data_IF_615731167904
#
_entry.id   IF_615731167904
#
_cell.length_a   1.000
_cell.length_b   1.000
_cell.length_c   1.000
_cell.angle_alpha   90.00
_cell.angle_beta   90.00
_cell.angle_gamma   90.00
#
_symmetry.space_group_name_H-M   'P 1'
#
loop_
_entity.id
_entity.type
_entity.pdbx_description
1 polymer ?
#
# COMPACT_ATOMS: atom_id res chain seq x y z
N UNK A 1 -3.41 -12.81 -16.09
CA UNK A 1 -2.90 -13.25 -15.29
C UNK A 1 -3.78 -13.81 -13.83
N UNK A 2 -3.60 -14.99 -13.42
CA UNK A 2 -3.93 -15.71 -11.92
C UNK A 2 -3.38 -14.79 -10.77
N UNK A 3 -3.99 -15.08 -10.08
CA UNK A 3 -3.43 -15.02 -8.27
C UNK A 3 -2.41 -15.86 -7.79
N UNK A 4 -2.46 -17.21 -8.50
CA UNK A 4 -1.60 -18.00 -7.88
C UNK A 4 0.04 -18.15 -8.53
N UNK A 5 -0.25 -17.27 -9.66
CA UNK A 5 1.01 -16.75 -10.48
C UNK A 5 2.14 -15.60 -9.98
N UNK A 6 1.41 -14.71 -9.10
CA UNK A 6 1.89 -13.29 -8.21
C UNK A 6 3.00 -14.22 -7.44
N UNK A 7 3.21 -15.19 -7.15
CA UNK A 7 4.10 -15.61 -6.44
C UNK A 7 5.77 -16.29 -7.05
N UNK A 8 5.47 -16.25 -8.33
CA UNK A 8 6.77 -17.01 -9.21
C UNK A 8 6.87 -15.53 -10.42
N UNK A 9 5.86 -15.05 -10.28
CA UNK A 9 6.21 -13.91 -11.82
C UNK A 9 7.20 -12.92 -11.83
N UNK A 10 7.82 -12.28 -12.87
CA UNK A 10 9.19 -11.44 -12.38
C UNK A 10 8.32 -10.18 -13.28
N UNK A 11 8.41 -9.08 -12.50
CA UNK A 11 7.69 -7.88 -12.85
C UNK A 11 8.44 -6.85 -13.36
N UNK A 12 7.65 -6.60 -14.95
CA UNK A 12 8.17 -5.80 -15.69
C UNK A 12 6.83 -5.32 -16.05
N UNK A 13 7.21 -3.90 -17.36
CA UNK A 13 5.67 -3.06 -17.57
C UNK A 13 4.60 -3.96 -18.17
N UNK A 14 4.77 -5.42 -18.56
CA UNK A 14 3.92 -6.42 -19.24
C UNK A 14 2.91 -7.10 -18.03
N UNK A 15 4.40 -7.41 -17.20
CA UNK A 15 3.38 -8.32 -16.30
C UNK A 15 2.60 -7.49 -15.41
N UNK A 16 3.22 -6.12 -14.87
CA UNK A 16 2.13 -4.92 -14.22
C UNK A 16 0.91 -4.80 -15.23
N UNK A 17 0.93 -4.85 -16.66
CA UNK A 17 -0.21 -4.61 -16.86
C UNK A 17 -1.10 -5.85 -16.90
N UNK A 18 -0.85 -6.88 -17.00
CA UNK A 18 -1.58 -7.99 -16.30
C UNK A 18 -2.43 -7.74 -15.56
N UNK A 19 -1.46 -7.79 -14.43
CA UNK A 19 -1.81 -6.95 -13.05
C UNK A 19 -3.00 -6.18 -12.65
N UNK A 20 -3.08 -5.06 -13.33
CA UNK A 20 -4.04 -4.07 -13.68
C UNK A 20 -4.98 -4.14 -13.75
N UNK A 21 -5.18 -5.58 -14.91
CA UNK A 21 -6.12 -5.94 -15.93
C UNK A 21 -6.89 -6.96 -14.78
N UNK A 22 -5.79 -7.84 -13.93
CA UNK A 22 -6.02 -8.56 -12.82
C UNK A 22 -7.31 -7.86 -11.34
N UNK A 23 -6.68 -6.24 -11.21
CA UNK A 23 -7.21 -5.93 -10.32
C UNK A 23 -9.09 -5.53 -11.08
N UNK A 24 -9.07 -5.03 -12.04
CA UNK A 24 -10.46 -4.50 -12.89
C UNK A 24 -11.38 -6.10 -12.90
N UNK A 25 -10.83 -7.44 -13.00
CA UNK A 25 -11.61 -8.20 -13.09
C UNK A 25 -12.11 -8.90 -11.56
N UNK A 26 -11.14 -8.34 -10.34
CA UNK A 26 -11.61 -8.32 -9.25
C UNK A 26 -12.32 -7.30 -8.89
N UNK A 27 -12.95 -6.35 -9.69
CA UNK A 27 -14.05 -5.27 -9.85
C UNK A 27 -15.27 -5.61 -9.12
N UNK A 28 -15.65 -5.07 -7.86
CA UNK A 28 -17.22 -4.77 -7.25
C UNK A 28 -17.91 -3.95 -7.67
N UNK A 29 -18.76 -3.32 -8.35
CA UNK A 29 -19.41 -1.85 -8.41
C UNK A 29 -19.91 -1.33 -6.92
N UNK A 30 -21.10 -2.42 -6.70
CA UNK A 30 -21.65 -2.24 -5.82
C UNK A 30 -20.42 -1.97 -4.44
N UNK A 31 -19.67 -2.20 -4.10
CA UNK A 31 -19.15 -2.08 -2.76
C UNK A 31 -18.02 -0.37 -3.36
N UNK A 32 -17.79 -0.83 -4.75
CA UNK A 32 -17.44 0.86 -5.03
C UNK A 32 -18.30 1.79 -5.17
N UNK A 33 -19.49 1.79 -5.76
CA UNK A 33 -20.07 3.00 -5.33
C UNK A 33 -20.28 3.13 -3.97
N UNK A 34 -20.35 2.13 -2.85
CA UNK A 34 -20.59 2.54 -1.92
C UNK A 34 -19.29 3.29 -0.75
N UNK A 35 -17.79 2.94 -1.24
CA UNK A 35 -17.32 3.18 -0.59
C UNK A 35 -16.59 5.05 -1.70
N UNK A 36 -17.44 4.93 -2.52
CA UNK A 36 -16.66 6.41 -3.24
C UNK A 36 -17.89 7.39 -2.47
N UNK A 37 -18.69 7.24 -1.81
CA UNK A 37 -19.71 7.97 -0.94
C UNK A 37 -19.23 8.20 0.73
N UNK A 38 -18.32 7.37 0.63
CA UNK A 38 -17.92 7.69 2.14
C UNK A 38 -16.02 8.17 2.37
N UNK A 39 -15.76 7.81 1.20
CA UNK A 39 -14.22 7.60 1.36
C UNK A 39 -14.00 9.24 0.43
N UNK A 40 -13.65 10.18 0.99
CA UNK A 40 -13.58 11.34 0.20
C UNK A 40 -11.60 11.29 -0.49
N UNK A 41 -11.59 12.06 -1.57
CA UNK A 41 -10.81 12.07 -2.48
C UNK A 41 -10.44 10.55 -3.21
N UNK A 42 -11.24 9.76 -3.05
CA UNK A 42 -10.63 8.50 -3.82
C UNK A 42 -10.01 8.52 -4.75
N UNK A 43 -10.32 9.16 -5.89
CA UNK A 43 -9.78 9.32 -6.81
C UNK A 43 -10.40 7.95 -7.57
N UNK A 44 -9.00 7.07 -9.11
CA UNK A 44 -9.68 6.40 -9.21
C UNK A 44 -9.25 4.91 -8.87
N UNK A 45 -10.28 4.07 -8.79
CA UNK A 45 -10.10 3.13 -8.13
C UNK A 45 -10.96 1.71 -8.98
N UNK A 46 -10.52 0.53 -9.19
CA UNK A 46 -10.55 -0.72 -9.71
C UNK A 46 -11.90 -1.03 -9.19
N UNK A 47 -12.49 -0.76 -7.69
CA UNK A 47 -13.27 -1.08 -6.98
C UNK A 47 -13.30 -2.57 -6.26
N UNK A 48 -11.73 -2.88 -5.65
CA UNK A 48 -11.43 -4.23 -5.43
C UNK A 48 -11.41 -4.18 -3.70
N UNK A 49 -12.18 -5.40 -3.08
CA UNK A 49 -12.13 -5.42 -1.59
C UNK A 49 -10.85 -5.46 -1.17
N UNK A 50 -10.60 -5.07 -0.10
CA UNK A 50 -9.58 -5.60 0.66
C UNK A 50 -9.22 -6.97 1.34
N UNK A 51 -9.78 -8.00 1.46
CA UNK A 51 -10.03 -9.51 1.52
C UNK A 51 -8.97 -9.53 0.19
N UNK A 52 -9.35 -9.44 -1.01
CA UNK A 52 -8.73 -9.72 -2.36
C UNK A 52 -7.09 -8.82 -2.07
N UNK A 53 -7.33 -7.94 -1.34
CA UNK A 53 -5.89 -6.62 -1.74
C UNK A 53 -5.08 -7.68 -0.85
N UNK A 54 -5.44 -8.23 0.62
CA UNK A 54 -4.19 -8.51 1.14
C UNK A 54 -4.22 -10.36 0.70
N UNK A 55 -4.43 -10.65 -0.15
CA UNK A 55 -4.61 -11.91 -0.69
C UNK A 55 -3.59 -11.80 -1.67
N UNK A 56 -3.17 -10.85 -2.71
CA UNK A 56 -2.48 -10.20 -3.65
C UNK A 56 -1.33 -9.89 -2.51
N UNK A 57 -0.95 -8.87 -1.27
CA UNK A 57 -0.07 -8.78 -0.78
C UNK A 57 0.34 -10.41 0.00
N UNK A 58 0.18 -11.08 0.11
CA UNK A 58 -0.12 -12.35 0.58
C UNK A 58 1.16 -12.91 -0.35
N UNK A 59 0.61 -12.94 -1.46
CA UNK A 59 1.28 -14.03 -2.56
C UNK A 59 2.20 -13.11 -2.86
N UNK A 60 2.26 -11.69 -3.41
CA UNK A 60 3.51 -10.93 -3.60
C UNK A 60 4.73 -10.89 -2.58
N UNK A 61 4.06 -10.79 -1.23
CA UNK A 61 5.28 -11.18 -0.01
C UNK A 61 6.35 -12.33 -0.06
N UNK A 62 5.75 -13.50 -0.81
CA UNK A 62 6.89 -14.79 -1.19
C UNK A 62 7.35 -14.19 -2.57
N UNK A 63 7.36 -13.71 -3.52
CA UNK A 63 8.07 -13.22 -4.62
C UNK A 63 9.00 -13.50 -4.68
N UNK A 64 10.41 -13.36 -5.17
CA UNK A 64 11.73 -13.20 -5.14
C UNK A 64 11.73 -11.67 -5.21
N UNK A 65 11.01 -11.23 -6.24
CA UNK A 65 11.02 -9.63 -7.00
C UNK A 65 9.98 -8.80 -6.65
N UNK A 66 9.59 -9.17 -5.29
CA UNK A 66 8.67 -8.13 -4.78
C UNK A 66 9.37 -6.96 -4.88
N UNK A 67 10.25 -6.42 -4.89
CA UNK A 67 10.65 -5.44 -4.93
C UNK A 67 10.59 -4.91 -6.60
N UNK A 68 10.49 -4.84 -7.27
CA UNK A 68 10.06 -4.51 -8.48
C UNK A 68 8.40 -4.28 -8.68
N UNK A 69 8.00 -5.36 -7.87
CA UNK A 69 6.24 -5.17 -8.14
C UNK A 69 5.77 -3.57 -7.27
N UNK A 70 7.01 -3.81 -5.92
CA UNK A 70 6.40 -2.42 -4.67
C UNK A 70 6.79 -1.25 -5.95
N UNK A 71 8.02 -1.35 -6.74
CA UNK A 71 8.31 0.11 -7.36
C UNK A 71 6.86 0.36 -8.39
N UNK A 72 6.49 -0.54 -9.47
CA UNK A 72 5.29 -0.26 -10.37
C UNK A 72 3.91 -0.07 -9.44
N UNK A 73 3.38 -0.40 -8.27
CA UNK A 73 2.50 0.21 -7.46
C UNK A 73 2.35 1.42 -6.94
N UNK A 74 4.07 1.51 -6.62
CA UNK A 74 4.47 3.26 -6.23
C UNK A 74 4.55 4.01 -7.50
N UNK A 75 4.84 3.64 -8.79
CA UNK A 75 4.33 4.61 -9.84
C UNK A 75 3.23 4.84 -10.10
N UNK A 76 1.95 3.73 -9.40
CA UNK A 76 0.57 3.52 -9.46
C UNK A 76 -0.03 4.73 -8.80
N UNK A 77 -1.00 5.00 -9.57
CA UNK A 77 -2.14 6.12 -9.24
C UNK A 77 -3.58 5.68 -8.74
N UNK A 78 -3.81 4.43 -8.97
CA UNK A 78 -5.45 4.17 -8.33
C UNK A 78 -5.00 4.21 -6.47
N UNK A 79 -6.39 3.46 -6.21
CA UNK A 79 -6.66 3.75 -4.53
C UNK A 79 -6.59 1.95 -4.34
N UNK A 80 -6.72 1.36 -4.82
CA UNK A 80 -6.00 0.08 -4.76
C UNK A 80 -4.32 -0.15 -4.59
N UNK A 81 -3.82 0.29 -5.83
CA UNK A 81 -2.29 0.58 -5.97
C UNK A 81 -1.40 1.25 -4.40
N UNK A 82 -2.07 1.87 -3.84
CA UNK A 82 -1.65 3.15 -2.84
C UNK A 82 -2.12 2.22 -1.39
N UNK A 83 -3.18 1.35 -1.61
CA UNK A 83 -3.70 0.24 -0.45
C UNK A 83 -2.35 -0.85 -0.49
N UNK A 84 -2.17 -1.50 -1.47
CA UNK A 84 -1.54 -2.47 -1.50
C UNK A 84 0.14 -2.04 -1.29
N UNK A 85 0.42 -0.64 -1.63
CA UNK A 85 1.96 0.00 -1.20
C UNK A 85 1.76 -0.43 0.45
N UNK A 86 1.05 0.49 1.01
CA UNK A 86 0.96 0.26 2.52
C UNK A 86 0.16 -0.51 3.16
N UNK A 87 0.10 -1.81 2.89
CA UNK A 87 -0.30 -3.30 3.02
C UNK A 87 1.58 -3.89 3.21
N UNK A 88 2.18 -3.80 2.01
CA UNK A 88 3.44 -4.28 1.29
C UNK A 88 4.54 -3.82 2.04
N UNK A 89 4.80 -2.51 2.95
CA UNK A 89 5.68 -1.91 3.78
C UNK A 89 5.66 -2.38 4.40
N UNK A 90 4.13 -3.03 5.84
CA UNK A 90 4.44 -3.54 6.98
C UNK A 90 5.10 -5.09 6.51
N UNK A 91 4.97 -5.47 5.22
CA UNK A 91 5.75 -7.08 5.15
C UNK A 91 7.28 -6.74 4.88
N UNK A 92 7.84 -5.66 3.74
CA UNK A 92 9.20 -5.41 3.93
C UNK A 92 10.00 -5.51 4.57
N UNK A 93 11.46 -6.13 4.61
CA UNK A 93 12.64 -6.43 5.32
C UNK A 93 13.62 -5.08 4.77
N UNK A 94 13.93 -4.19 5.67
CA UNK A 94 14.42 -2.66 5.58
C UNK A 94 15.43 -3.18 6.21
N UNK A 95 17.07 -2.37 5.19
CA UNK A 95 18.44 -2.81 6.08
C UNK A 95 18.70 -1.64 6.82
N UNK A 96 18.04 -0.73 7.31
CA UNK A 96 18.36 0.04 8.03
C UNK A 96 17.19 0.85 8.26
N UNK A 97 16.81 1.32 9.76
CA UNK A 97 16.17 2.44 9.71
C UNK A 97 15.49 3.80 9.38
N UNK A 98 16.36 4.16 8.45
CA UNK A 98 17.26 5.46 7.51
C UNK A 98 15.75 4.87 6.02
N UNK A 99 16.08 3.38 6.09
CA UNK A 99 15.96 3.21 4.49
C UNK A 99 13.89 2.97 4.48
N UNK A 100 14.05 2.45 6.09
CA UNK A 100 12.10 2.01 6.40
C UNK A 100 11.54 3.77 6.47
N UNK A 101 12.12 4.83 6.74
CA UNK A 101 11.62 5.95 7.41
C UNK A 101 11.68 7.00 6.08
N UNK A 102 12.55 6.62 5.01
CA UNK A 102 12.21 7.04 3.26
C UNK A 102 11.36 6.19 2.68
N UNK A 103 10.82 5.15 3.08
CA UNK A 103 10.03 4.42 2.39
C UNK A 103 8.61 4.94 2.77
N UNK A 104 8.45 4.98 4.20
CA UNK A 104 7.24 5.59 4.82
C UNK A 104 6.91 6.84 4.70
N UNK A 105 7.88 8.21 4.20
CA UNK A 105 7.50 9.35 4.86
C UNK A 105 7.29 9.67 2.61
N UNK A 106 7.62 8.65 1.96
CA UNK A 106 7.34 9.02 0.71
C UNK A 106 5.70 8.48 0.28
N UNK A 107 5.48 7.35 1.38
CA UNK A 107 4.32 6.81 0.86
C UNK A 107 2.58 7.50 1.50
N UNK A 108 3.43 8.16 3.21
CA UNK A 108 2.67 9.20 3.68
C UNK A 108 2.20 10.16 2.93
N UNK A 109 3.01 11.04 1.87
CA UNK A 109 2.57 12.00 1.16
C UNK A 109 1.36 11.66 0.07
N UNK A 110 1.21 9.77 -0.32
CA UNK A 110 0.27 9.61 -1.26
C UNK A 110 -1.27 9.34 -0.65
N UNK A 111 -1.05 9.64 1.23
CA UNK A 111 -2.15 9.24 1.67
C UNK A 111 -3.18 10.79 1.66
N UNK A 112 -4.36 10.52 1.59
CA UNK A 112 -5.37 11.12 0.70
C UNK A 112 -6.68 10.97 1.06
N UNK A 113 -7.19 10.54 1.86
CA UNK A 113 -8.17 10.01 2.72
C UNK A 113 -7.83 9.50 3.84
N UNK A 114 -8.67 9.17 4.60
CA UNK A 114 -8.85 8.03 5.88
C UNK A 114 -8.70 6.52 5.64
N UNK A 115 -9.11 5.81 4.64
CA UNK A 115 -8.84 4.53 4.76
C UNK A 115 -7.36 4.36 4.32
N UNK A 116 -6.08 5.09 3.43
CA UNK A 116 -5.27 4.93 3.36
C UNK A 116 -4.35 5.03 4.64
N UNK A 117 -4.78 6.08 5.20
CA UNK A 117 -3.89 6.05 6.60
C UNK A 117 -4.61 4.42 7.40
N UNK A 118 -5.51 4.80 7.99
CA UNK A 118 -6.02 3.72 9.05
C UNK A 118 -5.67 2.29 8.57
N UNK A 119 -5.43 2.02 6.87
CA UNK A 119 -5.07 1.00 6.69
C UNK A 119 -3.41 0.65 6.81
N UNK A 120 -2.79 1.97 6.37
CA UNK A 120 -1.53 1.48 6.61
C UNK A 120 -1.11 1.44 8.10
N UNK A 121 -1.27 2.09 8.98
CA UNK A 121 -0.91 2.28 10.25
C UNK A 121 -1.76 0.83 11.07
N UNK A 122 -2.37 0.24 10.37
CA UNK A 122 -2.72 -1.00 10.63
C UNK A 122 -1.79 -1.98 10.64
N UNK A 123 -1.31 -2.42 9.04
CA UNK A 123 -0.11 -2.56 9.08
C UNK A 123 1.33 -2.46 9.15
N UNK A 124 1.67 -1.52 9.79
CA UNK A 124 3.43 -0.94 9.78
C UNK A 124 3.20 -1.30 11.57
N UNK A 125 2.46 -1.80 12.24
CA UNK A 125 2.21 -1.77 13.43
C UNK A 125 3.32 -2.74 14.44
N UNK A 126 3.79 -3.83 13.56
CA UNK A 126 5.24 -4.97 14.39
C UNK A 126 6.49 -3.66 13.89
N UNK A 127 6.84 -3.39 12.95
CA UNK A 127 7.57 -2.06 12.48
C UNK A 127 7.77 -1.13 13.54
N UNK A 128 6.86 -0.81 14.07
CA UNK A 128 6.74 0.46 15.25
C UNK A 128 6.98 -0.54 16.52
N UNK A 129 6.60 -1.62 16.76
CA UNK A 129 7.11 -2.41 17.86
C UNK A 129 8.11 -2.86 18.40
N UNK A 130 9.31 -2.91 17.02
CA UNK A 130 10.37 -3.56 16.60
C UNK A 130 11.22 -2.65 16.97
N UNK A 131 11.00 -1.38 16.46
CA UNK A 131 11.58 0.09 16.53
C UNK A 131 11.58 1.00 17.47
N UNK A 132 10.55 1.13 18.88
CA UNK A 132 9.52 2.12 19.38
C UNK A 132 10.54 3.28 19.33
N UNK A 133 11.96 3.01 19.78
CA UNK A 133 12.54 3.92 20.65
C UNK A 133 12.65 5.33 19.27
N UNK A 134 13.04 4.66 18.09
CA UNK A 134 13.44 5.03 16.82
C UNK A 134 11.96 5.75 16.02
N UNK A 135 10.79 5.44 16.71
CA UNK A 135 9.88 5.99 15.98
C UNK A 135 9.96 6.86 16.63
N UNK A 136 9.81 6.44 18.07
CA UNK A 136 9.42 8.09 19.38
C UNK A 136 9.98 9.57 18.75
N UNK A 137 11.59 9.18 18.36
CA UNK A 137 12.23 10.13 17.78
C UNK A 137 11.61 10.93 16.95
N UNK A 138 11.10 10.37 15.93
CA UNK A 138 10.75 10.89 14.50
C UNK A 138 8.89 11.01 14.81
N UNK A 139 8.33 10.95 15.31
CA UNK A 139 6.71 11.40 16.01
C UNK A 139 6.73 13.29 16.01
N UNK A 140 7.70 13.68 16.51
CA UNK A 140 7.34 15.26 16.73
C UNK A 140 7.26 15.63 15.12
N UNK A 141 8.17 15.29 14.06
CA UNK A 141 8.07 16.01 12.64
C UNK A 141 6.72 15.23 12.16
N UNK A 142 5.78 14.11 12.46
CA UNK A 142 4.64 13.98 11.88
C UNK A 142 3.68 15.12 12.65
N UNK A 143 3.33 14.93 13.97
CA UNK A 143 2.74 16.09 14.83
C UNK A 143 2.92 17.38 14.44
N UNK A 144 3.56 18.00 13.77
CA UNK A 144 4.43 19.26 13.53
C UNK A 144 3.71 19.87 11.79
N UNK A 145 3.33 18.56 11.35
CA UNK A 145 3.02 18.77 10.03
C UNK A 145 1.42 19.60 9.43
N UNK A 146 1.64 20.26 8.62
CA UNK A 146 0.47 20.93 8.18
C UNK A 146 -0.70 19.89 7.54
N UNK A 147 -0.07 18.52 6.67
CA UNK A 147 -1.15 17.71 6.41
C UNK A 147 -1.42 17.24 7.03
N UNK A 148 -3.23 16.72 6.95
CA UNK A 148 -3.87 16.57 8.22
C UNK A 148 -3.68 14.81 8.33
N UNK A 149 -3.49 14.06 7.44
CA UNK A 149 -2.88 12.30 7.21
C UNK A 149 -1.66 12.63 7.48
N UNK A 150 -0.50 13.18 8.18
CA UNK A 150 0.67 12.86 8.57
C UNK A 150 0.74 12.86 9.83
N UNK A 151 -0.07 13.95 10.93
CA UNK A 151 -0.39 14.03 11.95
C UNK A 151 -1.49 13.14 12.15
N UNK A 152 -2.35 12.28 11.73
CA UNK A 152 -2.99 11.36 11.84
C UNK A 152 -2.23 9.97 12.48
#
# INVERSE_FOLDING_TARGET
>A
MKMEELELIEWNAETYRSFTELLQSLSDEAYGKFNSKIIPNLGFSYYVRMPQLRNIAKAVEKNKDMESFYNFISAGSSYEEKLLQGILIGKMKFKSFSDMMSTIDYYIKKINNWALCDSFVSNIKKLVKENKEEFLSVIPKYISSSEPWSAR
#
